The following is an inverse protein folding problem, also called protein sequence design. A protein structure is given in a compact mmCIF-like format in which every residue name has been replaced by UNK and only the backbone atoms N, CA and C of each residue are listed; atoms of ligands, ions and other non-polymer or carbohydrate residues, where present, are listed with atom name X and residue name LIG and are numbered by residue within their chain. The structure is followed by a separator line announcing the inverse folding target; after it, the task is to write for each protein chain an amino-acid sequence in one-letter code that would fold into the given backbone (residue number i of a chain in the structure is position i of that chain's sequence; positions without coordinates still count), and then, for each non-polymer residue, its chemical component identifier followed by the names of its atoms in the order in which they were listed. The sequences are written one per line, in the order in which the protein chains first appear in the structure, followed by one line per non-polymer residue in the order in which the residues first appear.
data_IF_450652312998
#
_entry.id   IF_450652312998
#
_cell.length_a   1.000
_cell.length_b   1.000
_cell.length_c   1.000
_cell.angle_alpha   90.00
_cell.angle_beta   90.00
_cell.angle_gamma   90.00
#
_symmetry.space_group_name_H-M   'P 1'
#
loop_
_entity.id
_entity.type
_entity.pdbx_description
1 polymer ?
#
# COMPACT_ATOMS: atom_id res chain seq x y z
N UNK A 1 23.06 -2.33 17.23
CA UNK A 1 22.03 -2.84 16.69
C UNK A 1 21.65 -2.48 15.43
N UNK A 2 20.85 -3.67 14.39
CA UNK A 2 20.44 -3.91 13.01
C UNK A 2 20.13 -2.77 12.56
N UNK A 3 20.61 -2.27 11.70
CA UNK A 3 20.28 -1.23 11.22
C UNK A 3 19.01 -1.26 10.38
N UNK A 4 17.84 -0.72 11.24
CA UNK A 4 16.85 -0.63 10.50
C UNK A 4 16.76 0.28 9.08
N UNK A 5 16.48 -0.80 8.48
CA UNK A 5 15.74 -0.44 6.81
C UNK A 5 14.96 0.54 6.40
N UNK A 6 15.05 1.76 6.70
CA UNK A 6 13.62 2.64 6.58
C UNK A 6 13.33 2.78 5.38
N UNK A 7 12.01 2.66 5.07
CA UNK A 7 10.96 2.66 3.77
C UNK A 7 10.88 4.09 3.47
N UNK A 8 10.72 4.19 2.08
CA UNK A 8 10.46 5.51 1.46
C UNK A 8 9.86 5.48 0.28
N UNK A 9 7.95 5.87 1.06
CA UNK A 9 7.49 5.77 -0.06
C UNK A 9 7.39 6.82 -1.15
N UNK A 10 8.52 6.73 -1.97
CA UNK A 10 8.59 7.44 -3.43
C UNK A 10 9.13 8.85 -3.15
N UNK A 11 9.88 9.09 -1.80
CA UNK A 11 10.26 10.35 -0.98
C UNK A 11 8.86 11.40 -0.78
N UNK A 12 7.20 10.58 -1.09
CA UNK A 12 6.13 11.59 -0.39
C UNK A 12 6.51 11.55 0.58
N UNK A 13 6.77 10.53 1.72
CA UNK A 13 6.15 10.62 3.00
C UNK A 13 7.56 10.44 3.45
N UNK A 14 7.88 11.33 4.86
CA UNK A 14 8.65 11.65 5.73
C UNK A 14 8.86 10.60 7.03
N UNK A 15 7.70 9.53 7.03
CA UNK A 15 7.41 9.07 8.37
C UNK A 15 8.56 7.48 8.60
N UNK A 16 8.97 7.23 9.55
CA UNK A 16 10.16 6.34 9.66
C UNK A 16 9.43 4.63 9.78
N UNK A 17 9.02 4.42 9.24
CA UNK A 17 8.26 3.26 8.92
C UNK A 17 9.94 2.16 8.45
N UNK A 18 9.97 0.96 9.56
CA UNK A 18 10.71 -0.23 8.81
C UNK A 18 10.36 -1.33 7.91
N UNK A 19 10.83 -1.55 7.18
CA UNK A 19 10.72 -2.62 5.94
C UNK A 19 9.52 -3.73 6.24
N UNK A 20 10.25 -4.25 7.31
CA UNK A 20 9.21 -5.77 7.93
C UNK A 20 7.92 -4.80 8.49
N UNK A 21 8.02 -3.94 9.11
CA UNK A 21 6.55 -2.99 9.40
C UNK A 21 5.65 -2.83 8.33
N UNK A 22 6.28 -2.51 7.18
CA UNK A 22 5.51 -2.15 6.02
C UNK A 22 4.69 -3.12 5.26
N UNK A 23 5.78 -4.13 4.98
CA UNK A 23 5.74 -5.59 4.51
C UNK A 23 4.43 -6.01 5.64
N UNK A 24 4.03 -6.10 6.81
CA UNK A 24 3.35 -6.90 7.29
C UNK A 24 2.13 -5.71 7.53
N UNK A 25 2.32 -4.58 7.57
CA UNK A 25 0.58 -3.81 7.02
C UNK A 25 0.41 -3.83 6.07
N UNK A 26 0.99 -3.89 4.70
CA UNK A 26 0.31 -4.37 3.76
C UNK A 26 -0.15 -5.78 3.53
N UNK A 27 0.74 -6.77 4.43
CA UNK A 27 0.11 -8.09 4.26
C UNK A 27 -1.51 -8.32 4.96
N UNK A 28 -1.77 -7.77 6.21
CA UNK A 28 -2.95 -7.35 7.38
C UNK A 28 -3.99 -6.65 5.95
N UNK A 29 -3.41 -5.64 5.60
CA UNK A 29 -4.59 -4.78 4.53
C UNK A 29 -4.99 -5.90 3.43
N UNK A 30 -4.19 -6.56 2.31
CA UNK A 30 -4.42 -7.33 1.64
C UNK A 30 -5.41 -8.07 2.62
N UNK A 31 -5.04 -9.07 3.31
CA UNK A 31 -6.00 -9.85 3.86
C UNK A 31 -7.43 -9.25 3.67
N UNK A 32 -7.72 -8.00 4.72
CA UNK A 32 -8.74 -7.15 4.75
C UNK A 32 -9.17 -6.99 3.70
N UNK A 33 -8.72 -7.32 2.33
CA UNK A 33 -9.36 -7.10 0.56
C UNK A 33 -9.19 -5.34 0.72
N UNK A 34 -8.03 -4.85 1.03
CA UNK A 34 -8.09 -3.42 0.91
C UNK A 34 -7.14 -3.06 -0.07
N UNK A 35 -7.30 -3.05 -1.40
CA UNK A 35 -6.19 -2.65 -2.79
C UNK A 35 -5.58 -1.19 -2.27
N UNK A 36 -6.84 0.07 -1.86
CA UNK A 36 -6.25 1.31 -1.92
C UNK A 36 -5.32 1.18 -0.48
N UNK A 37 -4.09 0.89 -0.14
CA UNK A 37 -3.74 1.17 0.99
C UNK A 37 -3.02 2.50 1.27
N UNK A 38 -3.19 3.02 2.16
CA UNK A 38 -2.73 4.20 2.63
C UNK A 38 -1.46 3.92 3.39
N UNK A 39 -0.98 5.46 3.59
CA UNK A 39 0.61 5.27 4.68
C UNK A 39 -0.36 5.15 5.78
N UNK A 40 0.81 4.02 6.76
CA UNK A 40 0.28 3.94 8.05
C UNK A 40 0.34 5.10 9.64
N UNK A 41 0.70 6.13 8.53
CA UNK A 41 1.16 7.72 9.53
C UNK A 41 -0.36 7.74 9.96
N UNK A 42 -0.37 8.74 11.39
CA UNK A 42 -2.00 8.79 11.59
C UNK A 42 -2.59 9.95 11.06
N UNK A 43 -1.41 10.80 9.99
CA UNK A 43 -2.49 11.89 9.39
C UNK A 43 -2.10 12.08 7.84
N UNK A 44 -1.43 11.24 7.47
CA UNK A 44 -0.99 10.64 6.34
C UNK A 44 -2.06 10.25 5.41
N UNK A 45 -2.55 10.50 4.44
CA UNK A 45 -3.31 10.55 3.55
C UNK A 45 -2.52 9.55 2.07
N UNK A 46 -1.56 10.05 1.89
CA UNK A 46 -0.46 9.75 0.83
C UNK A 46 -0.95 8.17 0.55
N UNK A 47 -1.16 7.43 -0.68
CA UNK A 47 -1.10 6.22 -1.20
C UNK A 47 0.20 5.59 -0.87
N UNK A 48 0.24 4.32 -0.40
CA UNK A 48 1.64 3.57 -0.95
C UNK A 48 1.54 3.31 -2.07
N UNK A 49 2.64 3.69 -2.51
CA UNK A 49 3.20 3.61 -3.73
C UNK A 49 3.65 1.70 -4.15
N UNK A 50 3.28 0.54 -5.14
CA UNK A 50 3.40 -0.10 -5.44
C UNK A 50 4.56 -1.02 -5.37
N UNK A 51 5.00 -0.09 -6.06
CA UNK A 51 6.35 -0.01 -6.73
C UNK A 51 7.47 0.00 -6.17
N UNK A 52 7.60 1.37 -4.62
CA UNK A 52 8.39 1.25 -4.08
C UNK A 52 8.18 -0.16 -2.60
N UNK A 53 7.11 -0.48 -2.73
CA UNK A 53 6.88 -1.76 -1.68
C UNK A 53 7.84 -2.92 -2.61
N UNK A 54 7.37 -3.25 -3.99
CA UNK A 54 7.61 -4.82 -4.15
C UNK A 54 9.27 -5.43 -4.05
N UNK A 55 10.40 -4.56 -3.77
CA UNK A 55 11.74 -4.93 -3.05
C UNK A 55 11.74 -5.30 -1.82
N UNK A 56 10.90 -4.89 -0.99
CA UNK A 56 10.08 -5.24 0.32
C UNK A 56 9.35 -6.80 0.36
N UNK A 57 8.18 -6.52 -0.03
CA UNK A 57 7.33 -7.78 -0.18
C UNK A 57 7.62 -8.59 -0.63
N UNK A 58 6.54 -10.23 -0.71
CA UNK A 58 6.63 -11.31 -1.67
C UNK A 58 5.84 -10.91 -2.86
N UNK A 59 6.12 -11.41 -4.14
CA UNK A 59 5.72 -11.77 -5.11
C UNK A 59 4.42 -12.31 -4.99
N UNK A 60 3.67 -13.03 -4.37
CA UNK A 60 2.48 -13.22 -3.90
C UNK A 60 1.48 -12.71 -3.54
N UNK A 61 2.20 -11.39 -2.54
CA UNK A 61 1.34 -10.43 -2.06
C UNK A 61 1.43 -9.51 -2.62
N UNK A 62 2.37 -9.22 -3.28
CA UNK A 62 1.94 -8.21 -4.50
C UNK A 62 1.09 -8.16 -5.75
N UNK A 63 1.50 -9.52 -5.93
CA UNK A 63 0.20 -9.74 -7.17
C UNK A 63 -1.43 -10.23 -6.90
N UNK A 64 -1.30 -10.01 -5.65
CA UNK A 64 -2.67 -10.03 -4.74
C UNK A 64 -3.01 -8.66 -4.77
N UNK A 65 -2.03 -7.83 -4.16
CA UNK A 65 -2.10 -6.56 -3.85
C UNK A 65 -2.77 -5.39 -4.85
N UNK A 66 -2.06 -5.87 -6.51
CA UNK A 66 -2.18 -5.47 -7.65
C UNK A 66 -3.76 -5.76 -8.69
N UNK A 67 -4.33 -6.68 -7.94
CA UNK A 67 -5.04 -7.57 -7.87
C UNK A 67 -6.34 -6.44 -7.41
N UNK A 68 -6.42 -6.55 -5.99
CA UNK A 68 -7.51 -5.41 -5.18
C UNK A 68 -7.46 -4.25 -5.79
N UNK A 69 -6.33 -3.60 -5.63
CA UNK A 69 -5.98 -2.10 -6.53
C UNK A 69 -6.32 -2.22 -7.58
N UNK A 70 -6.87 -2.56 -8.71
CA UNK A 70 -7.64 -2.71 -9.67
C UNK A 70 -8.74 -2.61 -9.71
N UNK A 71 -9.06 -3.95 -9.13
CA UNK A 71 -10.66 -3.94 -8.39
C UNK A 71 -11.06 -3.11 -7.47
N UNK A 72 -10.50 -2.36 -6.64
CA UNK A 72 -10.67 -1.01 -6.28
C UNK A 72 -10.89 0.46 -7.30
N UNK A 73 -10.02 0.55 -8.31
CA UNK A 73 -9.97 1.49 -9.64
C UNK A 73 -11.93 1.19 -10.23
N UNK A 74 -11.55 -0.07 -10.62
CA UNK A 74 -13.04 -0.40 -11.07
C UNK A 74 -13.95 -0.17 -10.53
N UNK A 75 -14.32 -0.28 -8.63
CA UNK A 75 -15.12 -0.11 -7.95
C UNK A 75 -15.32 1.66 -8.33
N UNK A 76 -14.12 2.53 -7.98
CA UNK A 76 -13.83 3.79 -7.95
C UNK A 76 -14.94 4.76 -9.57
N UNK A 77 -14.72 3.75 -10.44
CA UNK A 77 -14.89 4.25 -11.54
C UNK A 77 -16.57 3.90 -11.76
N UNK A 78 -16.91 3.40 -11.42
CA UNK A 78 -18.43 2.84 -11.37
C UNK A 78 -19.28 3.37 -10.81
N UNK A 79 -18.61 4.13 -9.28
CA UNK A 79 -19.33 4.63 -8.83
C UNK A 79 -19.23 6.28 -9.08
N UNK A 80 -18.15 6.76 -9.82
CA UNK A 80 -18.16 8.35 -10.76
C UNK A 80 -19.35 8.31 -11.57
N UNK A 81 -19.59 7.28 -12.51
CA UNK A 81 -20.22 7.11 -13.79
C UNK A 81 -21.99 6.81 -12.99
N UNK A 82 -21.72 6.78 -11.88
CA UNK A 82 -23.36 6.64 -11.44
C UNK A 82 -24.24 7.64 -10.66
N UNK A 83 -23.28 8.53 -10.64
CA UNK A 83 -24.15 9.82 -10.71
C UNK A 83 -24.60 10.76 -11.74
N UNK A 84 -25.13 9.99 -12.21
CA UNK A 84 -26.85 11.35 -13.35
C UNK A 84 -27.50 11.51 -12.62
#
# INVERSE_FOLDING_TARGET
MPSIRKFKNADLSTHPFCWDCISKYIEVKVESVIGNIGCPGLDCKHPLDPLSCRPVISKLLFDRWSDLLYAWFGFATNVVAGSI
#
